data_IF_886562156150
#
_entry.id   IF_886562156150
#
_cell.length_a   1.000
_cell.length_b   1.000
_cell.length_c   1.000
_cell.angle_alpha   90.00
_cell.angle_beta   90.00
_cell.angle_gamma   90.00
#
_symmetry.space_group_name_H-M   'P 1'
#
loop_
_entity.id
_entity.type
_entity.pdbx_description
1 polymer ?
#
# COMPACT_ATOMS: atom_id res chain seq x y z
N UNK A 1 23.63 42.81 -17.42
CA UNK A 1 22.38 42.37 -15.92
C UNK A 1 21.07 42.65 -16.76
N UNK A 2 20.82 41.51 -17.47
CA UNK A 2 19.58 40.68 -17.80
C UNK A 2 18.64 40.34 -16.61
N UNK A 3 17.56 40.73 -16.70
CA UNK A 3 16.50 40.51 -15.69
C UNK A 3 16.12 39.29 -16.24
N UNK A 4 16.27 37.92 -15.55
CA UNK A 4 15.88 36.94 -14.95
C UNK A 4 14.17 36.87 -14.38
N UNK A 5 13.05 36.95 -15.41
CA UNK A 5 12.09 36.96 -15.20
C UNK A 5 11.83 35.59 -14.52
N UNK A 6 11.12 35.44 -12.81
CA UNK A 6 10.85 34.36 -13.07
C UNK A 6 10.16 33.52 -13.08
N UNK A 7 10.16 32.71 -13.97
CA UNK A 7 9.77 31.40 -14.07
C UNK A 7 8.47 30.81 -13.15
N UNK A 8 7.70 31.27 -13.53
CA UNK A 8 6.63 30.59 -12.36
C UNK A 8 6.55 29.15 -12.62
N UNK A 9 7.05 28.69 -11.09
CA UNK A 9 7.35 27.08 -10.71
C UNK A 9 5.90 26.52 -10.68
N UNK A 10 6.01 25.81 -11.52
CA UNK A 10 4.38 24.56 -11.94
C UNK A 10 5.35 23.40 -11.55
N UNK A 11 4.40 22.78 -10.53
CA UNK A 11 4.88 20.73 -9.86
C UNK A 11 4.66 20.21 -10.95
N UNK A 12 5.13 19.02 -11.18
CA UNK A 12 5.29 17.70 -11.89
C UNK A 12 3.71 17.45 -11.39
N UNK A 13 3.53 16.30 -11.67
CA UNK A 13 2.40 15.27 -11.40
C UNK A 13 2.63 15.00 -9.58
N UNK A 14 3.59 14.41 -9.19
CA UNK A 14 3.69 13.99 -7.74
C UNK A 14 3.68 15.49 -7.52
N UNK A 15 4.41 16.07 -7.57
CA UNK A 15 4.04 17.34 -6.79
C UNK A 15 3.02 18.22 -6.40
N UNK A 16 1.93 18.34 -7.58
CA UNK A 16 0.62 18.29 -7.22
C UNK A 16 0.03 17.65 -6.67
N UNK A 17 0.29 16.37 -6.35
CA UNK A 17 -0.34 14.87 -5.62
C UNK A 17 -0.09 15.96 -4.26
N UNK A 18 1.09 16.08 -4.08
CA UNK A 18 1.36 15.50 -2.02
C UNK A 18 1.14 17.21 -1.88
N UNK A 19 0.77 18.36 -2.78
CA UNK A 19 0.20 19.60 -2.65
C UNK A 19 -1.27 19.23 -2.05
N UNK A 20 -1.99 18.61 -3.28
CA UNK A 20 -3.76 18.09 -3.21
C UNK A 20 -3.05 17.43 -1.56
N UNK A 21 -2.54 16.70 -1.19
CA UNK A 21 -2.71 15.19 -0.27
C UNK A 21 -2.78 16.19 1.60
N UNK A 22 -1.59 17.03 0.84
CA UNK A 22 -1.27 17.65 2.38
C UNK A 22 -2.42 18.73 2.87
N UNK A 23 -3.11 19.43 1.67
CA UNK A 23 -4.50 20.15 1.85
C UNK A 23 -5.77 19.12 2.03
N UNK A 24 -5.74 17.89 1.79
CA UNK A 24 -6.55 17.12 2.00
C UNK A 24 -6.85 16.42 3.56
N UNK A 25 -5.83 15.67 3.77
CA UNK A 25 -5.04 15.73 5.08
C UNK A 25 -5.49 16.84 6.22
N UNK A 26 -4.70 17.71 6.16
CA UNK A 26 -5.00 19.21 6.91
C UNK A 26 -6.64 19.34 7.09
N UNK A 27 -7.63 19.02 6.32
CA UNK A 27 -8.27 19.41 6.31
C UNK A 27 -9.50 18.36 6.97
N UNK A 28 -9.27 16.93 6.69
CA UNK A 28 -9.60 16.08 7.29
C UNK A 28 -9.38 15.86 8.27
N UNK A 29 -8.32 16.56 9.43
CA UNK A 29 -7.85 16.72 10.45
C UNK A 29 -8.61 17.79 11.45
N UNK A 30 -9.10 18.60 10.33
CA UNK A 30 -9.88 19.75 11.49
C UNK A 30 -8.77 20.72 11.12
N UNK A 31 -7.58 20.97 10.94
CA UNK A 31 -6.84 21.41 11.11
C UNK A 31 -6.39 22.66 10.22
N UNK A 32 -6.38 23.75 10.81
CA UNK A 32 -6.09 25.37 9.98
C UNK A 32 -5.00 25.42 9.99
N UNK A 33 -4.46 26.44 8.62
CA UNK A 33 -2.92 26.75 8.49
C UNK A 33 -2.01 26.91 9.36
N UNK A 34 -2.69 27.74 10.58
CA UNK A 34 -1.47 27.92 11.65
C UNK A 34 -1.69 27.02 12.41
N UNK A 35 -2.18 25.84 12.71
CA UNK A 35 -2.24 24.96 13.25
C UNK A 35 -1.20 24.28 12.59
N UNK A 36 -0.98 23.52 11.75
CA UNK A 36 -0.29 23.17 11.08
C UNK A 36 1.22 23.08 10.72
N UNK A 37 1.14 24.82 10.78
CA UNK A 37 2.54 25.61 11.01
C UNK A 37 3.15 25.01 12.45
N UNK A 38 2.27 25.25 13.46
CA UNK A 38 2.67 24.80 15.13
C UNK A 38 2.74 23.90 15.06
N UNK A 39 2.16 22.51 14.60
CA UNK A 39 2.74 21.07 14.73
C UNK A 39 4.05 20.96 14.21
N UNK A 40 4.45 21.82 12.65
CA UNK A 40 5.76 21.64 12.01
C UNK A 40 6.53 22.43 12.93
N UNK A 41 6.58 22.98 13.22
CA UNK A 41 7.19 23.88 14.56
C UNK A 41 7.73 22.61 16.00
N UNK A 42 6.66 22.11 16.53
CA UNK A 42 7.09 21.36 17.37
C UNK A 42 7.98 20.02 16.97
N UNK A 43 7.95 19.61 15.87
CA UNK A 43 9.01 18.96 15.29
C UNK A 43 10.30 19.16 14.76
N UNK A 44 10.66 20.37 14.94
CA UNK A 44 11.49 21.34 14.56
C UNK A 44 11.54 21.88 12.85
N UNK A 45 10.61 21.79 12.31
CA UNK A 45 10.70 21.90 11.03
C UNK A 45 9.73 23.25 10.57
N UNK A 46 10.07 24.45 11.34
CA UNK A 46 9.21 25.13 11.17
C UNK A 46 8.60 25.90 9.79
N UNK A 47 7.54 25.82 9.29
CA UNK A 47 6.85 26.13 7.76
C UNK A 47 5.86 27.52 8.40
N UNK A 48 5.74 28.64 7.35
CA UNK A 48 5.21 29.81 7.99
C UNK A 48 3.80 29.16 7.01
N UNK A 49 2.59 29.79 7.87
CA UNK A 49 1.16 29.95 7.24
C UNK A 49 1.15 30.43 5.77
N UNK A 50 1.93 31.07 4.82
CA UNK A 50 2.17 31.46 3.89
C UNK A 50 3.03 30.60 2.98
N UNK A 51 3.82 29.74 3.88
CA UNK A 51 4.34 28.94 2.78
C UNK A 51 3.51 27.48 2.73
N UNK A 52 2.70 27.11 3.81
CA UNK A 52 1.74 26.09 3.73
C UNK A 52 0.54 26.55 2.62
N UNK A 53 -0.21 27.35 2.70
CA UNK A 53 -0.86 28.26 1.83
C UNK A 53 -0.22 28.10 0.02
N UNK A 54 0.83 28.45 0.34
CA UNK A 54 1.83 28.50 -1.40
C UNK A 54 1.86 26.84 -1.69
N UNK A 55 2.52 25.99 -1.15
CA UNK A 55 2.58 24.75 -0.79
C UNK A 55 1.18 23.74 -1.44
N UNK A 56 -0.26 24.06 -0.58
CA UNK A 56 -0.99 23.75 -1.25
C UNK A 56 -1.58 24.18 -2.07
N UNK A 57 -1.18 25.49 -2.93
CA UNK A 57 -1.44 26.05 -3.85
C UNK A 57 -1.10 25.40 -5.00
N UNK A 58 0.36 24.14 -4.56
CA UNK A 58 1.17 24.08 -6.08
C UNK A 58 2.28 25.10 -6.26
N UNK A 59 2.81 25.98 -5.48
CA UNK A 59 3.09 27.34 -5.91
C UNK A 59 4.72 27.46 -5.06
N UNK A 60 4.91 26.07 -4.34
CA UNK A 60 5.98 26.34 -3.83
C UNK A 60 6.78 24.91 -4.32
N UNK A 61 8.26 24.63 -4.12
CA UNK A 61 9.01 23.74 -4.01
C UNK A 61 8.95 23.15 -2.67
N UNK A 62 8.74 21.91 -2.13
CA UNK A 62 8.82 21.10 -1.30
C UNK A 62 10.24 20.36 -1.64
N UNK A 63 11.23 20.19 -0.26
CA UNK A 63 11.99 19.00 -0.42
C UNK A 63 12.11 17.83 0.41
N UNK A 64 12.93 17.23 0.53
CA UNK A 64 12.22 15.64 1.22
C UNK A 64 12.30 16.01 2.58
N UNK A 65 12.77 17.12 3.48
CA UNK A 65 12.61 17.07 5.06
C UNK A 65 11.09 17.74 4.97
N UNK A 66 11.01 18.59 4.03
CA UNK A 66 9.44 19.76 3.76
C UNK A 66 8.08 18.08 3.89
N UNK A 67 8.68 17.14 2.80
CA UNK A 67 7.66 16.09 3.04
C UNK A 67 7.48 15.07 4.40
N UNK A 68 8.88 14.66 4.58
CA UNK A 68 8.98 14.04 6.07
C UNK A 68 8.14 14.73 7.06
N UNK A 69 8.53 16.05 7.17
CA UNK A 69 8.35 17.07 8.52
C UNK A 69 6.80 17.16 8.20
N UNK A 70 5.92 17.12 7.17
CA UNK A 70 4.63 17.48 6.87
C UNK A 70 3.66 15.91 6.93
N UNK A 71 4.81 14.90 6.87
CA UNK A 71 3.84 13.05 7.40
C UNK A 71 3.96 13.07 8.83
N UNK A 72 5.02 13.26 9.02
CA UNK A 72 5.17 13.14 10.84
C UNK A 72 3.74 14.41 11.28
N UNK A 73 3.71 15.60 10.78
CA UNK A 73 2.70 16.53 11.38
C UNK A 73 0.91 16.14 11.03
N UNK A 74 1.02 15.59 10.09
CA UNK A 74 -0.16 14.85 9.65
C UNK A 74 -0.65 13.47 10.47
N UNK A 75 0.25 13.33 10.90
CA UNK A 75 0.58 11.48 11.01
C UNK A 75 -0.08 10.04 10.05
N UNK A 76 0.71 10.82 9.10
CA UNK A 76 0.67 9.66 7.78
C UNK A 76 2.02 9.00 7.70
N UNK A 77 2.34 8.47 6.48
CA UNK A 77 3.28 7.69 6.14
C UNK A 77 3.41 8.59 4.95
N UNK A 78 4.89 8.53 4.40
CA UNK A 78 5.61 9.51 3.25
C UNK A 78 5.00 9.53 1.81
N UNK A 79 4.80 7.86 1.97
CA UNK A 79 4.10 7.49 0.72
C UNK A 79 2.22 7.68 0.30
N UNK A 80 1.65 8.09 1.45
CA UNK A 80 0.47 8.50 1.46
C UNK A 80 0.32 9.69 0.67
N UNK A 81 1.56 11.09 1.06
CA UNK A 81 1.65 12.00 0.48
C UNK A 81 2.17 11.48 -0.85
N UNK A 82 3.09 11.15 -1.23
CA UNK A 82 3.39 11.30 -2.42
C UNK A 82 2.37 10.41 -4.19
N UNK A 83 1.19 9.63 -3.37
CA UNK A 83 0.60 8.54 -4.30
C UNK A 83 -0.95 9.59 -4.18
N UNK A 84 -1.99 9.60 -5.10
CA UNK A 84 -2.83 10.59 -5.39
C UNK A 84 -3.94 9.63 -4.93
N UNK A 85 -4.72 9.84 -3.52
CA UNK A 85 -6.00 9.41 -3.06
C UNK A 85 -6.57 8.77 -4.33
N UNK A 86 -6.82 7.49 -4.34
CA UNK A 86 -8.40 6.79 -5.29
C UNK A 86 -8.88 5.72 -4.06
N UNK A 87 -10.86 5.64 -5.03
CA UNK A 87 -11.02 5.17 -4.78
C UNK A 87 -10.90 3.32 -4.92
N UNK A 88 -10.56 3.27 -6.02
CA UNK A 88 -9.82 2.14 -6.29
C UNK A 88 -8.99 1.74 -6.74
N UNK A 89 -8.24 0.17 -7.10
CA UNK A 89 -6.65 0.01 -6.86
C UNK A 89 -6.87 0.52 -8.56
N UNK A 90 -8.00 0.19 -9.61
CA UNK A 90 -7.79 0.21 -10.89
C UNK A 90 -7.98 1.78 -11.89
N UNK A 91 -7.79 2.62 -10.43
CA UNK A 91 -8.34 4.00 -10.95
C UNK A 91 -6.94 4.60 -11.50
N UNK A 92 -6.63 5.08 -12.89
CA UNK A 92 -5.14 5.96 -13.11
C UNK A 92 -4.92 6.83 -12.38
N UNK A 93 -4.03 7.00 -12.01
CA UNK A 93 -3.01 7.92 -11.82
C UNK A 93 -1.65 8.44 -12.18
N UNK A 94 -1.42 9.79 -12.28
CA UNK A 94 -0.36 9.62 -12.93
C UNK A 94 1.23 10.37 -11.96
N UNK A 95 1.95 9.45 -11.91
CA UNK A 95 3.12 9.84 -11.30
C UNK A 95 4.75 10.07 -11.96
N UNK A 96 5.14 10.90 -11.32
CA UNK A 96 6.42 11.72 -12.23
C UNK A 96 7.36 10.50 -12.51
N UNK A 97 7.78 10.32 -13.62
CA UNK A 97 9.01 9.41 -13.82
C UNK A 97 8.10 7.99 -14.44
N UNK A 98 6.99 7.52 -13.81
CA UNK A 98 6.11 6.55 -14.49
C UNK A 98 5.56 7.10 -15.67
N UNK A 99 4.52 7.86 -15.66
CA UNK A 99 3.42 8.47 -16.29
C UNK A 99 2.15 7.28 -15.32
N UNK A 100 1.19 7.66 -16.18
CA UNK A 100 -0.20 7.27 -16.13
C UNK A 100 -0.46 5.74 -15.63
N UNK A 101 -0.62 5.01 -14.79
CA UNK A 101 -0.86 3.52 -14.60
C UNK A 101 -2.48 3.84 -13.26
N UNK A 102 -2.42 1.80 -13.16
CA UNK A 102 -3.55 1.54 -12.07
C UNK A 102 -2.45 2.28 -10.95
N UNK A 103 -3.69 2.48 -9.63
CA UNK A 103 -3.18 2.91 -8.15
C UNK A 103 -2.76 1.92 -7.31
N UNK A 104 -3.40 0.78 -7.42
CA UNK A 104 -2.87 -0.58 -7.27
C UNK A 104 -1.42 -1.21 -7.49
N UNK A 105 -1.07 -0.99 -8.75
CA UNK A 105 0.40 -1.07 -8.76
C UNK A 105 1.18 -0.35 -8.53
N UNK A 106 1.47 0.78 -8.49
CA UNK A 106 1.63 1.73 -8.25
C UNK A 106 1.91 1.86 -6.51
N UNK A 107 0.88 1.38 -5.42
CA UNK A 107 0.88 1.40 -4.52
C UNK A 107 1.70 -0.04 -3.93
N UNK A 108 1.61 -0.64 -4.50
CA UNK A 108 2.78 -2.40 -4.28
C UNK A 108 4.08 -1.76 -4.55
N UNK A 109 3.99 -1.25 -5.57
CA UNK A 109 5.48 -0.35 -6.28
C UNK A 109 6.24 0.19 -4.71
N UNK A 110 5.51 0.97 -4.33
CA UNK A 110 5.69 2.20 -3.41
C UNK A 110 5.74 1.56 -2.03
N UNK A 111 5.22 0.65 -1.66
CA UNK A 111 5.59 -0.45 -0.19
C UNK A 111 6.34 -1.38 -0.64
N UNK A 112 6.97 -1.44 -1.49
CA UNK A 112 8.46 -2.35 -2.17
C UNK A 112 7.21 -3.98 -1.92
N UNK A 113 6.39 -4.05 -2.50
CA UNK A 113 5.78 -5.47 -1.86
C UNK A 113 5.81 -6.13 -3.71
N UNK A 114 5.88 -5.41 -5.16
CA UNK A 114 5.89 -5.72 -6.03
C UNK A 114 6.77 -4.47 -7.07
N UNK A 115 7.53 -5.48 -8.39
CA UNK A 115 7.92 -4.30 -8.71
C UNK A 115 7.54 -3.53 -9.93
N UNK A 116 7.80 -2.55 -10.00
CA UNK A 116 6.68 -1.92 -11.22
C UNK A 116 6.59 -2.08 -12.87
N UNK A 117 7.99 -2.86 -12.53
CA UNK A 117 7.81 -3.71 -13.74
C UNK A 117 7.67 -5.21 -13.55
N UNK A 118 6.79 -5.66 -14.01
CA UNK A 118 6.52 -7.16 -13.65
C UNK A 118 7.44 -7.85 -14.21
N UNK A 119 8.39 -7.49 -15.47
CA UNK A 119 8.75 -8.89 -16.06
C UNK A 119 10.37 -8.85 -15.89
N UNK A 120 10.69 -7.89 -14.56
CA UNK A 120 12.37 -7.83 -14.12
C UNK A 120 12.18 -8.62 -12.87
N UNK A 121 13.73 -8.62 -12.57
CA UNK A 121 13.78 -10.09 -11.33
C UNK A 121 13.59 -9.03 -9.81
N UNK A 122 12.29 -9.41 -9.57
CA UNK A 122 11.54 -8.83 -8.10
C UNK A 122 12.14 -9.35 -7.14
N UNK A 123 13.47 -10.18 -7.23
CA UNK A 123 14.70 -10.67 -5.95
C UNK A 123 15.34 -9.69 -5.52
N UNK A 124 15.46 -9.11 -6.98
CA UNK A 124 16.66 -8.27 -6.94
C UNK A 124 15.92 -6.93 -6.12
N UNK A 125 14.99 -6.47 -6.95
CA UNK A 125 13.96 -5.33 -6.38
C UNK A 125 14.03 -5.17 -4.74
N UNK A 126 13.36 -6.33 -4.59
CA UNK A 126 13.01 -6.55 -3.13
C UNK A 126 14.22 -6.15 -2.39
N UNK A 127 15.27 -6.82 -2.57
CA UNK A 127 17.04 -6.63 -1.59
C UNK A 127 17.24 -5.06 -2.07
N UNK A 128 16.94 -4.84 -3.33
CA UNK A 128 17.40 -3.06 -3.01
C UNK A 128 16.65 -2.40 -2.16
N UNK A 129 15.59 -2.52 -2.30
CA UNK A 129 14.43 -1.73 -2.09
C UNK A 129 14.08 -1.57 0.08
N UNK A 130 14.72 -3.33 0.26
CA UNK A 130 14.23 -3.49 1.94
C UNK A 130 15.48 -3.29 2.28
N UNK A 131 15.22 -3.53 3.91
CA UNK A 131 16.68 -3.69 4.74
C UNK A 131 16.74 -5.17 4.77
N UNK A 132 17.97 -5.64 5.20
CA UNK A 132 17.93 -7.45 5.05
C UNK A 132 16.61 -7.52 6.25
N UNK A 133 17.14 -7.11 7.31
CA UNK A 133 16.10 -7.85 8.63
C UNK A 133 14.60 -7.65 7.93
N UNK A 134 14.04 -6.92 7.23
CA UNK A 134 12.95 -6.76 6.76
C UNK A 134 12.54 -8.00 5.52
N UNK A 135 13.65 -7.94 4.93
CA UNK A 135 13.31 -8.87 3.80
C UNK A 135 13.22 -9.78 3.92
N UNK A 136 13.99 -10.77 4.98
CA UNK A 136 14.00 -11.81 5.74
C UNK A 136 12.76 -12.34 6.40
N UNK A 137 12.20 -11.12 7.50
CA UNK A 137 11.11 -11.30 8.14
C UNK A 137 9.91 -11.15 6.76
N UNK A 138 9.58 -10.50 5.83
CA UNK A 138 8.96 -10.91 4.77
C UNK A 138 9.13 -12.63 4.12
N UNK A 139 9.85 -13.02 4.04
CA UNK A 139 10.40 -14.39 3.13
C UNK A 139 9.99 -15.58 4.57
N UNK A 140 9.90 -15.28 5.85
CA UNK A 140 9.91 -15.70 6.72
C UNK A 140 8.03 -15.93 6.76
N UNK A 141 7.52 -14.79 6.75
CA UNK A 141 6.36 -14.46 6.62
C UNK A 141 5.22 -15.27 5.58
N UNK A 142 5.95 -15.33 4.15
CA UNK A 142 5.50 -16.18 3.13
C UNK A 142 5.64 -17.60 2.95
N UNK A 143 6.88 -17.98 3.60
CA UNK A 143 6.95 -19.08 4.00
C UNK A 143 5.84 -20.08 4.55
N UNK A 144 6.08 -19.30 6.02
CA UNK A 144 4.95 -19.76 6.94
C UNK A 144 3.26 -20.18 6.39
N UNK A 145 3.02 -18.73 5.38
CA UNK A 145 1.64 -18.80 4.76
C UNK A 145 1.73 -20.06 3.35
N UNK A 146 2.69 -20.22 2.85
CA UNK A 146 2.84 -21.42 2.16
C UNK A 146 2.45 -22.85 3.04
N UNK A 147 2.94 -23.15 4.27
CA UNK A 147 3.15 -24.33 4.80
C UNK A 147 1.74 -24.29 5.60
N UNK A 148 0.87 -23.41 6.25
CA UNK A 148 0.01 -22.92 6.08
C UNK A 148 -1.35 -23.59 5.55
N UNK A 149 -1.43 -23.02 4.00
CA UNK A 149 -2.29 -23.08 2.80
C UNK A 149 -2.26 -24.69 2.86
N UNK A 150 -0.85 -25.38 2.54
CA UNK A 150 -0.54 -26.80 2.30
C UNK A 150 -1.58 -27.62 3.68
N UNK A 151 -1.05 -27.30 4.85
CA UNK A 151 -1.90 -27.61 6.03
C UNK A 151 -3.32 -27.72 5.70
N UNK A 152 -3.51 -26.68 5.57
CA UNK A 152 -5.44 -26.46 5.40
C UNK A 152 -6.08 -27.51 4.21
N UNK A 153 -5.01 -27.31 3.28
CA UNK A 153 -5.53 -28.20 1.71
C UNK A 153 -5.07 -30.12 2.22
N UNK A 154 -4.41 -29.73 2.99
CA UNK A 154 -4.14 -31.57 3.58
C UNK A 154 -4.93 -32.33 4.33
N UNK A 155 -5.54 -31.03 5.57
CA UNK A 155 -6.88 -31.00 6.62
C UNK A 155 -8.21 -31.58 5.61
N UNK A 156 -8.05 -30.46 4.55
CA UNK A 156 -9.58 -30.81 3.65
C UNK A 156 -9.28 -32.14 2.95
N UNK A 157 -8.10 -32.40 2.42
CA UNK A 157 -8.40 -33.46 1.79
C UNK A 157 -8.79 -35.32 2.73
N UNK A 158 -8.29 -34.95 3.71
CA UNK A 158 -8.19 -35.81 4.70
C UNK A 158 -9.52 -35.98 5.12
N UNK A 159 -10.30 -34.79 5.47
CA UNK A 159 -11.74 -34.36 5.94
C UNK A 159 -12.59 -35.25 4.56
N UNK A 160 -12.02 -35.02 3.82
CA UNK A 160 -12.58 -35.51 2.19
C UNK A 160 -13.02 -37.35 2.38
N UNK A 161 -11.77 -37.39 2.39
CA UNK A 161 -11.43 -38.82 2.12
C UNK A 161 -12.44 -39.83 3.61
N UNK A 162 -12.18 -39.51 4.82
CA UNK A 162 -12.64 -39.63 5.79
C UNK A 162 -14.72 -40.05 5.54
N UNK A 163 -15.01 -38.37 5.19
CA UNK A 163 -16.14 -38.47 4.77
C UNK A 163 -16.77 -39.65 3.77
N UNK A 164 -16.12 -39.48 3.10
CA UNK A 164 -16.52 -40.89 1.48
C UNK A 164 -16.22 -42.23 2.45
N UNK A 165 -14.97 -42.16 2.95
CA UNK A 165 -14.89 -44.04 3.39
C UNK A 165 -15.99 -43.82 4.44
N UNK A 166 -16.92 -43.32 4.93
CA UNK A 166 -17.95 -43.51 6.25
C UNK A 166 -19.29 -43.04 5.63
N UNK A 167 -19.31 -42.81 4.44
CA UNK A 167 -20.35 -42.81 3.13
C UNK A 167 -20.26 -44.53 2.82
N UNK A 168 -18.97 -45.15 2.49
CA UNK A 168 -19.13 -46.32 1.80
C UNK A 168 -18.96 -47.35 2.60
N UNK A 169 -18.98 -47.46 4.26
CA UNK A 169 -19.00 -48.45 5.17
C UNK A 169 -20.79 -48.03 5.73
N UNK A 170 -21.70 -47.27 5.74
CA UNK A 170 -22.33 -47.01 5.61
C UNK A 170 -23.75 -47.89 4.75
N UNK A 171 -23.46 -47.59 3.43
CA UNK A 171 -24.26 -48.24 2.37
C UNK A 171 -24.06 -49.43 2.24
N UNK A 172 -22.60 -50.38 2.60
CA UNK A 172 -22.61 -51.78 2.65
C UNK A 172 -22.93 -52.47 3.99
N UNK A 173 -23.31 -51.82 5.50
CA UNK A 173 -24.05 -51.95 6.48
C UNK A 173 -25.64 -52.18 6.05
N UNK A 174 -26.16 -50.80 5.07
CA UNK A 174 -27.59 -50.99 4.95
C UNK A 174 -27.95 -52.24 3.48
N UNK A 175 -26.66 -52.39 2.75
CA UNK A 175 -27.22 -53.59 1.81
C UNK A 175 -26.92 -54.66 2.52
N UNK A 176 -26.41 -55.06 3.87
CA UNK A 176 -25.84 -56.41 4.30
C UNK A 176 -27.36 -56.59 4.88
N UNK A 177 -27.84 -56.02 5.69
CA UNK A 177 -29.37 -55.98 6.65
C UNK A 177 -30.38 -55.79 5.70
N UNK A 178 -30.67 -55.66 5.03
CA UNK A 178 -31.28 -56.06 3.50
C UNK A 178 -31.94 -57.24 3.81
N UNK A 179 -31.03 -58.14 3.88
CA UNK A 179 -31.10 -59.77 3.20
C UNK A 179 -31.58 -60.52 4.12
N UNK A 180 -31.95 -60.08 5.47
CA UNK A 180 -32.24 -61.28 6.48
C UNK A 180 -33.84 -60.97 6.74
N UNK A 181 -34.94 -60.61 5.73
CA UNK A 181 -35.98 -60.11 6.08
C UNK A 181 -36.94 -60.64 5.28
N UNK A 182 -37.06 -61.91 4.48
CA UNK A 182 -37.71 -62.46 3.75
C UNK A 182 -37.94 -63.94 3.62
N UNK A 183 -38.38 -64.76 4.74
CA UNK A 183 -39.09 -65.89 5.24
C UNK A 183 -40.09 -65.83 5.25
#
# INVERSE_FOLDING_TARGET
MTSSETRGFTPKATGKTVAANVKRLRMEHNLNIPELGRKLEKNGHPLTATSITRLEAGRRRIDVDDLMALAVALGVSPVTLLLPPTNASTDHVDVTGIGPGPAGVLWQWALADEEIRAYEDSDAFLRASLPAWLLHQRQLAAMQREVEREKTEQIQLLLLQRLSGETDRILSEELRGGTDGND
#
